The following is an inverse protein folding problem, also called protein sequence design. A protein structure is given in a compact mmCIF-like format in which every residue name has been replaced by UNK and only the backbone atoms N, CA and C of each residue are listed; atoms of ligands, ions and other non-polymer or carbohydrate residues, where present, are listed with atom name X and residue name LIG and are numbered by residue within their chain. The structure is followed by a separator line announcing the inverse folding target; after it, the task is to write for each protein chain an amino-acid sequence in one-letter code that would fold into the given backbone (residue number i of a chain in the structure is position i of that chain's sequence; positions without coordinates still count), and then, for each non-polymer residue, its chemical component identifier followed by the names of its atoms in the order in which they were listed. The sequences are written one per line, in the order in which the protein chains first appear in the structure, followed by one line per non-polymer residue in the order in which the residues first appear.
data_IF_012386261831
#
_entry.id   IF_012386261831
#
_cell.length_a   1.000
_cell.length_b   1.000
_cell.length_c   1.000
_cell.angle_alpha   90.00
_cell.angle_beta   90.00
_cell.angle_gamma   90.00
#
_symmetry.space_group_name_H-M   'P 1'
#
loop_
_entity.id
_entity.type
_entity.pdbx_description
1 polymer ?
#
# COMPACT_ATOMS: atom_id res chain seq x y z
N UNK A 1 -8.81 8.16 14.39
CA UNK A 1 -7.78 7.43 15.20
C UNK A 1 -7.97 6.12 14.57
N UNK A 2 -7.16 5.81 13.35
CA UNK A 2 -7.38 4.75 12.86
C UNK A 2 -5.56 4.06 12.42
N UNK A 3 -4.31 5.30 12.01
CA UNK A 3 -3.32 4.87 12.44
C UNK A 3 -2.49 3.23 13.16
N UNK A 4 -3.41 3.79 14.86
CA UNK A 4 -2.19 3.18 15.71
C UNK A 4 -3.46 1.71 15.77
N UNK A 5 -4.41 1.52 15.16
CA UNK A 5 -5.52 0.26 15.20
C UNK A 5 -4.63 -0.76 14.17
N UNK A 6 -4.73 -0.05 12.63
CA UNK A 6 -3.86 -0.58 11.40
C UNK A 6 -2.75 -1.10 11.93
N UNK A 7 -1.66 -0.60 12.59
CA UNK A 7 -0.14 -1.07 13.58
C UNK A 7 -0.31 -2.31 14.59
N UNK A 8 -1.66 -1.96 15.12
CA UNK A 8 -2.06 -3.40 16.17
C UNK A 8 -2.19 -4.47 15.15
N UNK A 9 -3.13 -4.58 14.17
CA UNK A 9 -3.32 -5.67 13.39
C UNK A 9 -1.69 -6.24 12.78
N UNK A 10 -1.17 -5.94 11.98
CA UNK A 10 0.30 -5.56 11.85
C UNK A 10 0.67 -6.23 12.69
N UNK A 11 0.58 -6.09 13.92
CA UNK A 11 1.55 -6.25 14.72
C UNK A 11 1.45 -7.78 14.96
N UNK A 12 -0.44 -7.84 14.95
CA UNK A 12 -0.66 -9.20 16.15
C UNK A 12 -0.55 -10.18 14.70
N UNK A 13 -0.82 -9.78 13.56
CA UNK A 13 -1.01 -10.77 12.16
C UNK A 13 0.83 -11.18 11.88
N UNK A 14 1.44 -11.64 12.85
CA UNK A 14 3.20 -11.32 12.98
C UNK A 14 3.59 -12.43 11.85
N UNK A 15 3.73 -12.22 10.58
CA UNK A 15 4.93 -12.65 9.40
C UNK A 15 5.98 -12.16 9.17
N UNK A 16 7.08 -12.41 10.12
CA UNK A 16 8.19 -12.15 10.17
C UNK A 16 8.91 -12.11 8.90
N UNK A 17 8.45 -12.70 8.31
CA UNK A 17 9.38 -13.30 7.11
C UNK A 17 8.68 -11.90 5.78
N UNK A 18 7.72 -11.26 6.46
CA UNK A 18 6.83 -10.45 4.85
C UNK A 18 8.15 -9.25 5.07
N UNK A 19 8.04 -8.20 4.09
CA UNK A 19 8.23 -7.31 3.56
C UNK A 19 7.15 -6.57 3.99
N UNK A 20 7.84 -5.02 4.37
CA UNK A 20 6.14 -3.51 4.34
C UNK A 20 5.69 -4.21 3.03
N UNK A 21 6.05 -4.15 1.90
CA UNK A 21 4.76 -4.24 1.33
C UNK A 21 4.11 -5.38 0.61
N UNK A 22 4.65 -6.40 1.22
CA UNK A 22 3.48 -7.65 1.59
C UNK A 22 2.40 -7.92 2.24
N UNK A 23 2.80 -6.73 3.59
CA UNK A 23 1.97 -6.38 4.57
C UNK A 23 0.66 -5.40 4.30
N UNK A 24 1.26 -4.45 3.34
CA UNK A 24 0.72 -3.38 2.91
C UNK A 24 -0.47 -3.99 1.81
N UNK A 25 0.27 -4.77 0.78
CA UNK A 25 -0.56 -5.45 0.06
C UNK A 25 -1.56 -6.34 0.69
N UNK A 26 -1.10 -7.19 1.93
CA UNK A 26 -2.14 -8.03 2.32
C UNK A 26 -3.39 -7.04 3.01
N UNK A 27 -2.61 -6.35 3.67
CA UNK A 27 -4.30 -5.04 4.36
C UNK A 27 -5.22 -4.69 3.41
N UNK A 28 -4.41 -3.88 2.01
CA UNK A 28 -5.45 -3.42 0.87
C UNK A 28 -6.21 -4.73 0.31
N UNK A 29 -5.44 -5.72 -0.06
CA UNK A 29 -6.62 -6.84 -1.04
C UNK A 29 -7.66 -7.54 -0.34
N UNK A 30 -7.58 -7.70 1.33
CA UNK A 30 -8.45 -8.43 2.21
C UNK A 30 -9.62 -7.21 2.71
N UNK A 31 -9.63 -6.06 2.39
CA UNK A 31 -10.22 -4.76 3.21
C UNK A 31 -11.52 -5.53 2.49
N UNK A 32 -12.61 -5.13 3.29
CA UNK A 32 -13.71 -5.49 3.16
C UNK A 32 -14.54 -4.17 2.57
N UNK A 33 -16.05 -4.17 2.13
CA UNK A 33 -16.08 -3.33 0.75
C UNK A 33 -17.76 -2.78 1.36
N UNK A 34 -18.34 -3.54 2.30
CA UNK A 34 -19.51 -3.88 3.21
C UNK A 34 -19.58 -3.19 4.60
N UNK A 35 -21.07 -3.14 5.19
CA UNK A 35 -21.15 -3.29 6.15
C UNK A 35 -21.46 -4.81 6.98
N UNK A 36 -21.91 -5.17 8.17
CA UNK A 36 -21.95 -6.36 8.72
C UNK A 36 -23.72 -6.65 7.81
N UNK A 37 -24.26 -5.89 7.38
CA UNK A 37 -25.56 -5.94 6.87
C UNK A 37 -25.43 -5.90 5.14
N UNK A 38 -24.42 -5.91 4.45
CA UNK A 38 -24.05 -6.19 3.80
C UNK A 38 -24.45 -5.01 2.41
N UNK A 39 -24.39 -3.70 2.95
CA UNK A 39 -24.68 -2.38 2.59
C UNK A 39 -23.01 -1.56 2.28
N UNK A 40 -23.22 -1.25 1.28
CA UNK A 40 -22.04 0.11 1.17
C UNK A 40 -22.17 1.03 2.19
N UNK A 41 -20.50 1.19 2.31
CA UNK A 41 -20.37 2.27 3.27
C UNK A 41 -20.39 3.57 2.64
N UNK A 42 -21.15 4.35 3.95
CA UNK A 42 -21.49 5.85 3.41
C UNK A 42 -20.38 6.66 4.58
N UNK A 43 -20.00 8.17 4.18
CA UNK A 43 -19.54 8.84 4.33
C UNK A 43 -20.23 8.72 5.51
N UNK A 44 -19.81 9.63 7.14
CA UNK A 44 -20.59 9.97 7.85
C UNK A 44 -21.00 11.20 7.96
N UNK A 45 -20.22 12.31 7.30
CA UNK A 45 -20.45 13.46 6.91
C UNK A 45 -21.60 14.08 5.92
N UNK A 46 -21.18 13.65 5.21
CA UNK A 46 -21.76 13.49 3.63
C UNK A 46 -23.20 12.95 3.61
N UNK A 47 -23.24 11.08 3.67
CA UNK A 47 -24.19 10.09 3.98
C UNK A 47 -24.33 9.49 2.43
N UNK A 48 -22.91 10.08 1.99
CA UNK A 48 -23.25 9.76 0.19
C UNK A 48 -22.48 8.35 0.32
N UNK A 49 -21.98 7.57 -1.29
CA UNK A 49 -21.28 6.35 -0.83
C UNK A 49 -19.89 6.69 -0.78
N UNK A 50 -19.28 6.31 -0.38
CA UNK A 50 -17.90 6.36 0.32
C UNK A 50 -16.72 5.66 -1.21
N UNK A 51 -16.01 6.53 -1.67
CA UNK A 51 -14.96 6.61 -2.87
C UNK A 51 -13.39 5.90 -2.55
N UNK A 52 -13.20 6.05 -3.23
CA UNK A 52 -12.00 5.11 -3.68
C UNK A 52 -10.63 6.22 -2.86
N UNK A 53 -11.01 7.70 -2.78
CA UNK A 53 -10.82 8.82 -2.38
C UNK A 53 -10.50 8.91 -0.66
N UNK A 54 -11.61 8.22 -0.37
CA UNK A 54 -11.92 8.47 0.77
C UNK A 54 -11.53 7.60 1.62
N UNK A 55 -11.17 6.36 1.42
CA UNK A 55 -10.91 4.93 2.02
C UNK A 55 -10.17 4.39 1.19
N UNK A 56 -9.09 4.59 0.17
CA UNK A 56 -8.19 3.46 -0.58
C UNK A 56 -8.65 2.16 -0.84
N UNK A 57 -8.67 1.12 -0.07
CA UNK A 57 -8.98 0.10 -0.47
C UNK A 57 -9.56 -0.49 0.23
N UNK A 58 -10.63 0.49 1.36
CA UNK A 58 -11.40 0.32 2.39
C UNK A 58 -10.88 -0.20 3.98
N UNK A 59 -12.23 -0.58 4.49
CA UNK A 59 -12.16 -0.93 5.87
C UNK A 59 -11.07 -2.38 6.20
N UNK A 60 -10.11 -2.24 6.76
CA UNK A 60 -9.37 -3.46 7.62
C UNK A 60 -9.79 -4.38 7.91
N UNK A 61 -10.30 -5.77 7.39
CA UNK A 61 -9.89 -7.19 7.62
C UNK A 61 -9.59 -7.58 8.23
N UNK A 62 -9.02 -7.84 9.94
CA UNK A 62 -8.25 -8.42 10.77
C UNK A 62 -7.82 -10.22 10.38
N UNK A 63 -8.83 -10.86 10.37
CA UNK A 63 -8.38 -12.03 9.75
C UNK A 63 -8.78 -12.36 8.79
N UNK A 64 -8.72 -12.00 7.69
CA UNK A 64 -8.08 -12.19 6.61
C UNK A 64 -6.78 -11.83 5.98
N UNK A 65 -6.35 -10.74 6.63
CA UNK A 65 -4.92 -10.09 6.77
C UNK A 65 -3.82 -11.18 7.19
N UNK A 66 -4.19 -11.93 7.93
CA UNK A 66 -3.45 -12.87 8.61
C UNK A 66 -3.05 -13.90 7.41
N UNK A 67 -3.80 -14.40 6.77
CA UNK A 67 -4.14 -15.39 4.85
C UNK A 67 -4.57 -14.49 3.68
N UNK A 68 -4.14 -13.50 3.59
CA UNK A 68 -4.82 -12.64 1.95
C UNK A 68 -4.28 -13.86 0.97
N UNK A 69 -4.08 -15.06 1.02
CA UNK A 69 -3.40 -16.18 -0.10
C UNK A 69 -2.58 -15.61 -1.16
N UNK A 70 -2.81 -14.71 -1.54
CA UNK A 70 -1.37 -14.16 -2.41
C UNK A 70 -0.79 -12.61 -1.99
N UNK A 71 0.44 -12.39 -1.86
CA UNK A 71 1.03 -11.74 -1.70
C UNK A 71 2.23 -11.40 -3.01
N UNK A 72 2.71 -10.27 -3.18
CA UNK A 72 3.52 -9.67 -4.42
C UNK A 72 4.46 -8.87 -3.34
N UNK A 73 5.83 -8.92 -3.60
CA UNK A 73 6.44 -7.79 -2.63
C UNK A 73 7.03 -6.61 -3.53
N UNK A 74 7.59 -5.74 -3.07
CA UNK A 74 8.45 -4.42 -3.34
C UNK A 74 9.13 -4.19 -2.62
N UNK A 75 10.82 -4.32 -3.45
CA UNK A 75 12.07 -3.68 -3.13
C UNK A 75 11.98 -2.84 -2.82
N UNK A 76 12.91 -1.95 -1.98
CA UNK A 76 13.39 -0.74 -1.91
C UNK A 76 14.15 -0.03 -3.67
N UNK A 77 15.11 -0.98 -4.33
CA UNK A 77 14.87 -0.50 -5.68
C UNK A 77 13.86 -0.77 -6.53
N UNK A 78 12.41 -1.22 -6.37
CA UNK A 78 11.25 -0.85 -7.08
C UNK A 78 11.01 0.46 -6.79
N UNK A 79 10.99 1.12 -5.46
CA UNK A 79 10.78 2.43 -5.52
C UNK A 79 11.60 3.41 -5.98
N UNK A 80 13.21 2.88 -5.88
CA UNK A 80 13.94 3.64 -6.71
C UNK A 80 13.74 4.17 -8.27
N UNK A 81 13.15 2.87 -8.54
CA UNK A 81 13.09 2.89 -10.25
C UNK A 81 11.85 3.61 -10.33
N UNK A 82 11.12 3.67 -10.09
CA UNK A 82 9.52 4.90 -9.77
C UNK A 82 10.06 5.98 -10.01
N UNK A 83 10.54 6.70 -8.97
CA UNK A 83 11.00 7.64 -8.66
C UNK A 83 11.75 7.77 -9.84
N UNK A 84 12.93 7.12 -10.03
CA UNK A 84 13.85 7.59 -11.75
C UNK A 84 13.15 8.00 -12.78
N UNK A 85 12.30 7.19 -12.84
CA UNK A 85 11.27 7.23 -14.22
C UNK A 85 9.90 8.54 -14.26
N UNK A 86 9.94 9.10 -12.96
CA UNK A 86 9.13 9.81 -12.69
C UNK A 86 9.97 11.04 -13.12
N UNK A 87 11.24 10.82 -13.56
CA UNK A 87 11.89 12.41 -13.86
C UNK A 87 12.39 12.93 -12.44
N UNK A 88 12.31 12.44 -11.37
CA UNK A 88 12.77 13.11 -10.18
C UNK A 88 14.41 13.09 -10.35
N UNK A 89 15.11 14.76 -10.02
CA UNK A 89 16.20 15.12 -9.43
C UNK A 89 17.20 14.10 -8.56
N UNK A 90 17.86 13.79 -9.50
CA UNK A 90 18.96 13.02 -8.60
C UNK A 90 19.81 13.65 -7.19
N UNK A 91 19.79 14.76 -6.89
CA UNK A 91 19.83 15.07 -6.02
C UNK A 91 19.13 15.21 -4.55
N UNK A 92 17.69 15.05 -5.53
CA UNK A 92 16.55 15.10 -3.97
C UNK A 92 16.56 13.88 -3.92
N UNK A 93 16.45 12.76 -4.75
CA UNK A 93 16.54 11.56 -4.89
C UNK A 93 17.85 10.41 -3.41
N UNK A 94 19.14 11.44 -4.01
CA UNK A 94 20.43 11.18 -2.57
C UNK A 94 20.15 11.68 -1.36
N UNK A 95 19.56 12.67 -1.25
CA UNK A 95 18.89 13.34 -0.01
C UNK A 95 17.86 12.21 1.12
N UNK A 96 16.89 11.87 0.06
CA UNK A 96 15.37 10.82 0.16
C UNK A 96 16.16 9.65 0.77
N UNK A 97 17.12 8.45 0.02
CA UNK A 97 17.45 7.70 -0.21
C UNK A 97 18.74 7.63 1.18
N UNK A 98 19.41 8.83 1.44
CA UNK A 98 20.61 8.55 2.29
C UNK A 98 21.74 8.25 1.52
N UNK A 99 22.01 7.60 0.83
CA UNK A 99 22.83 6.75 -0.02
C UNK A 99 23.17 7.34 -1.90
N UNK A 100 24.16 7.03 -1.98
CA UNK A 100 24.37 7.21 -3.64
C UNK A 100 23.34 6.33 -4.09
N UNK A 101 22.60 7.31 -5.75
CA UNK A 101 21.44 6.51 -6.04
C UNK A 101 22.17 6.36 -7.75
N UNK A 102 22.30 5.08 -8.58
CA UNK A 102 22.25 5.34 -9.61
C UNK A 102 21.40 4.86 -10.50
N UNK A 103 20.60 5.44 -11.55
CA UNK A 103 19.79 5.16 -12.20
C UNK A 103 20.05 3.82 -13.12
N UNK A 104 19.44 2.87 -12.95
CA UNK A 104 19.37 1.62 -13.74
C UNK A 104 19.01 1.99 -14.87
N UNK A 105 19.65 1.52 -15.83
CA UNK A 105 19.60 1.32 -17.52
C UNK A 105 18.50 1.06 -18.10
N UNK A 106 17.56 0.15 -17.60
CA UNK A 106 16.06 -0.25 -18.27
C UNK A 106 15.20 1.31 -17.32
N UNK A 107 14.63 2.06 -17.77
CA UNK A 107 13.60 2.62 -17.23
C UNK A 107 12.37 2.28 -17.36
N UNK A 108 12.23 1.35 -15.87
CA UNK A 108 10.79 0.90 -16.05
C UNK A 108 9.46 1.97 -16.31
N UNK A 109 9.12 1.32 -16.86
CA UNK A 109 7.82 3.04 -16.93
C UNK A 109 7.56 3.00 -15.62
N UNK A 110 6.81 4.89 -15.60
CA UNK A 110 6.59 5.09 -14.53
C UNK A 110 4.99 4.29 -13.20
N UNK A 111 4.37 3.98 -14.39
CA UNK A 111 3.17 3.30 -13.98
C UNK A 111 2.87 1.80 -13.83
N UNK A 112 3.89 1.29 -13.99
CA UNK A 112 4.27 -0.29 -13.96
C UNK A 112 5.14 -0.65 -12.63
N UNK A 113 4.82 0.20 -11.65
CA UNK A 113 4.79 -0.16 -10.20
C UNK A 113 3.87 -1.42 -9.79
N UNK A 114 4.97 -2.60 -8.96
CA UNK A 114 3.66 -3.63 -8.27
C UNK A 114 2.40 -3.08 -7.39
N UNK A 115 1.87 -1.87 -7.35
CA UNK A 115 0.69 -1.39 -6.53
C UNK A 115 -0.19 -1.90 -6.79
N UNK A 116 -1.07 -2.35 -5.49
CA UNK A 116 -2.18 -2.99 -4.97
C UNK A 116 -3.58 -2.14 -6.32
N UNK A 117 -3.12 -0.68 -6.35
CA UNK A 117 -4.29 -0.14 -7.06
C UNK A 117 -3.96 0.62 -8.43
N UNK A 118 -5.28 0.89 -8.88
CA UNK A 118 -5.26 1.06 -10.48
C UNK A 118 -5.87 2.60 -10.69
#
# INVERSE_FOLDING_TARGET
MSCPRVSGVVALGAHTDWSPAMIRLALMTTAYTQDLEGNLLLDKTSYNLVTIYDTGARSVNPEKTVDPRLVYDLTPNDHMNFLCASNFIRLKLQQIARRSVSYGKNQSKPWNLNYPAI
#
